data_IF_474307438191
#
_entry.id   IF_474307438191
#
_cell.length_a   1.000
_cell.length_b   1.000
_cell.length_c   1.000
_cell.angle_alpha   90.00
_cell.angle_beta   90.00
_cell.angle_gamma   90.00
#
_symmetry.space_group_name_H-M   'P 1'
#
loop_
_entity.id
_entity.type
_entity.pdbx_description
1 polymer ?
#
# COMPACT_ATOMS: atom_id res chain seq x y z
N UNK A 1 11.80 2.31 -6.02
CA UNK A 1 11.03 1.64 -6.96
C UNK A 1 11.22 0.80 -7.69
N UNK A 2 11.05 -0.85 -6.53
CA UNK A 2 11.05 -1.71 -7.48
C UNK A 2 9.63 -1.74 -7.76
N UNK A 3 9.29 -3.28 -8.79
CA UNK A 3 8.52 -3.13 -9.39
C UNK A 3 6.69 -3.65 -8.84
N UNK A 4 7.42 -4.14 -7.74
CA UNK A 4 6.10 -3.93 -6.62
C UNK A 4 5.98 -3.24 -6.39
N UNK A 5 6.60 -2.09 -5.60
CA UNK A 5 6.28 -0.93 -5.34
C UNK A 5 5.57 -0.50 -6.36
N UNK A 6 5.91 -0.05 -7.60
CA UNK A 6 4.87 0.42 -8.76
C UNK A 6 3.78 -0.14 -8.70
N UNK A 7 3.09 -1.16 -8.86
CA UNK A 7 2.32 -1.75 -8.56
C UNK A 7 1.19 -1.75 -7.83
N UNK A 8 1.70 -1.41 -6.47
CA UNK A 8 1.33 -0.90 -5.22
C UNK A 8 0.63 0.31 -5.72
N UNK A 9 1.93 1.14 -6.10
CA UNK A 9 1.24 2.56 -5.90
C UNK A 9 -0.09 3.14 -7.24
N UNK A 10 0.29 1.78 -8.39
CA UNK A 10 -0.81 2.13 -9.54
C UNK A 10 -2.48 1.73 -8.98
N UNK A 11 -2.54 0.10 -8.37
CA UNK A 11 -3.34 -0.32 -7.75
C UNK A 11 -4.34 0.13 -6.93
N UNK A 12 -3.66 1.09 -5.98
CA UNK A 12 -4.09 1.91 -4.90
C UNK A 12 -4.40 3.77 -5.12
N UNK A 13 -3.85 4.00 -6.04
CA UNK A 13 -3.84 5.09 -7.00
C UNK A 13 -5.59 4.99 -7.87
N UNK A 14 -5.67 3.72 -8.16
CA UNK A 14 -7.05 3.76 -8.99
C UNK A 14 -7.92 3.11 -8.27
N UNK A 15 -7.77 2.49 -7.30
CA UNK A 15 -8.94 1.95 -6.56
C UNK A 15 -9.40 2.57 -5.13
N UNK A 16 -8.58 3.46 -4.57
CA UNK A 16 -8.92 4.16 -3.33
C UNK A 16 -8.68 6.04 -3.75
N UNK A 17 -8.86 6.40 -5.30
CA UNK A 17 -8.40 7.48 -5.14
C UNK A 17 -7.56 8.45 -4.85
N UNK A 18 -6.36 8.59 -4.17
CA UNK A 18 -5.75 9.28 -2.88
C UNK A 18 -5.74 10.64 -3.18
N UNK A 19 -5.90 11.80 -2.18
CA UNK A 19 -5.26 12.92 -2.23
C UNK A 19 -3.76 13.10 -2.12
N UNK A 20 -3.06 12.25 -1.37
CA UNK A 20 -1.36 11.72 -1.08
C UNK A 20 -1.34 10.39 -1.14
N UNK A 21 -0.54 10.10 -1.77
CA UNK A 21 -0.12 8.19 -1.58
C UNK A 21 1.02 8.49 -1.33
N UNK A 22 2.16 7.83 -0.57
CA UNK A 22 3.39 7.81 -0.09
C UNK A 22 3.21 5.44 -0.03
N UNK A 23 3.87 5.66 -0.68
CA UNK A 23 4.50 4.04 -0.52
C UNK A 23 5.84 3.65 -0.18
N UNK A 24 6.84 3.37 0.12
CA UNK A 24 8.02 3.09 0.88
C UNK A 24 8.47 1.23 0.98
N UNK A 25 8.91 0.84 0.16
CA UNK A 25 10.04 -0.36 0.38
C UNK A 25 11.06 0.11 1.88
N UNK A 26 10.00 -0.43 2.87
CA UNK A 26 10.84 -1.08 4.43
C UNK A 26 11.79 -2.54 4.59
N UNK A 27 11.62 -3.64 3.59
CA UNK A 27 11.84 -4.82 3.29
C UNK A 27 13.15 -5.00 4.38
N UNK A 28 14.44 -3.99 3.93
CA UNK A 28 15.65 -3.42 4.88
C UNK A 28 15.72 -3.65 6.03
N UNK A 29 14.41 -3.39 6.58
CA UNK A 29 14.21 -3.54 7.79
C UNK A 29 14.08 -4.65 8.39
N UNK A 30 13.99 -5.72 7.52
CA UNK A 30 13.37 -7.21 8.18
C UNK A 30 14.71 -8.15 7.36
N UNK A 31 14.93 -8.92 8.23
CA UNK A 31 15.84 -10.26 8.30
C UNK A 31 15.44 -10.86 6.91
N UNK A 32 15.21 -10.02 5.55
CA UNK A 32 15.70 -10.53 4.52
C UNK A 32 16.81 -10.48 3.30
N UNK A 33 16.49 -10.99 2.07
CA UNK A 33 17.65 -10.38 1.06
C UNK A 33 17.56 -9.41 0.68
N UNK A 34 18.89 -8.52 0.31
CA UNK A 34 18.74 -7.33 -0.23
C UNK A 34 18.20 -7.62 -1.49
N UNK A 35 17.83 -6.39 -1.76
CA UNK A 35 16.82 -5.89 -3.07
C UNK A 35 15.48 -6.79 -2.72
N UNK A 36 14.27 -7.40 -1.44
CA UNK A 36 13.50 -7.97 -1.20
C UNK A 36 12.34 -7.34 -1.34
N UNK A 37 11.09 -7.61 -1.56
CA UNK A 37 9.87 -6.76 -2.36
C UNK A 37 8.67 -7.28 -1.50
N UNK A 38 8.76 -7.74 0.31
CA UNK A 38 8.19 -7.77 1.19
C UNK A 38 7.39 -7.37 2.08
N UNK A 39 8.09 -6.21 2.70
CA UNK A 39 7.44 -5.24 3.46
C UNK A 39 7.62 -3.75 3.08
N UNK A 40 6.38 -3.17 2.99
CA UNK A 40 5.99 -2.12 2.47
C UNK A 40 5.23 -1.02 3.59
N UNK A 41 5.28 0.37 3.39
CA UNK A 41 4.22 0.85 4.31
C UNK A 41 4.04 1.58 3.34
N UNK A 42 2.53 2.21 3.93
CA UNK A 42 1.63 2.63 2.86
C UNK A 42 0.74 3.79 3.89
N UNK A 43 1.06 5.23 2.92
CA UNK A 43 0.29 6.12 4.11
C UNK A 43 -0.67 7.28 2.92
N UNK A 44 -2.01 7.11 3.05
CA UNK A 44 -3.26 7.48 2.03
C UNK A 44 -3.64 8.77 2.46
N UNK A 45 -4.37 9.67 1.85
CA UNK A 45 -5.25 10.36 2.45
C UNK A 45 -6.34 10.15 1.04
N UNK A 46 -7.68 9.87 1.82
CA UNK A 46 -8.49 9.95 0.51
C UNK A 46 -9.82 9.84 1.21
N UNK A 47 -10.97 10.50 0.66
CA UNK A 47 -12.92 10.49 0.87
C UNK A 47 -13.02 8.91 1.43
N UNK A 48 -12.51 7.75 0.36
CA UNK A 48 -12.70 6.58 0.36
C UNK A 48 -13.01 6.04 1.73
N UNK A 49 -12.11 6.55 2.66
CA UNK A 49 -11.99 6.21 3.95
C UNK A 49 -12.94 6.97 5.16
N UNK A 50 -14.01 7.78 4.71
CA UNK A 50 -14.38 8.69 5.59
C UNK A 50 -15.64 7.75 6.19
N UNK A 51 -15.44 7.86 7.40
CA UNK A 51 -17.00 7.33 8.16
C UNK A 51 -16.73 5.53 8.11
N UNK A 52 -15.34 5.20 7.41
CA UNK A 52 -15.19 3.77 7.93
C UNK A 52 -14.13 3.77 9.30
N UNK A 53 -14.32 2.20 10.11
CA UNK A 53 -13.22 2.25 10.94
C UNK A 53 -11.84 1.53 10.63
N UNK A 54 -11.10 1.93 11.77
CA UNK A 54 -9.38 1.44 11.04
C UNK A 54 -9.67 0.20 10.48
N UNK A 55 -10.48 -0.90 10.76
CA UNK A 55 -10.27 -2.53 10.26
C UNK A 55 -10.39 -2.22 8.56
N UNK A 56 -12.00 -1.48 8.29
CA UNK A 56 -12.48 -1.50 7.28
C UNK A 56 -11.63 -1.11 6.22
N UNK A 57 -10.71 -0.25 6.95
CA UNK A 57 -9.74 0.83 5.67
C UNK A 57 -9.02 -0.35 5.29
N UNK A 58 -7.87 -0.37 6.24
CA UNK A 58 -7.28 -1.77 6.04
C UNK A 58 -7.74 -2.70 5.37
N UNK A 59 -9.15 -3.51 5.54
CA UNK A 59 -9.74 -4.52 4.83
C UNK A 59 -9.84 -3.93 2.98
N UNK A 60 -10.34 -2.71 2.72
CA UNK A 60 -10.17 -2.09 1.36
C UNK A 60 -8.86 -2.32 0.67
N UNK A 61 -7.97 -1.69 1.72
CA UNK A 61 -6.46 -1.67 0.75
C UNK A 61 -5.48 -3.28 0.52
N UNK A 62 -6.28 -4.45 1.63
CA UNK A 62 -5.28 -5.48 1.11
C UNK A 62 -6.80 -6.25 0.08
N UNK A 63 -7.96 -5.66 0.26
CA UNK A 63 -8.75 -6.08 -1.13
C UNK A 63 -8.01 -5.92 -2.22
N UNK A 64 -7.85 -4.68 -2.36
CA UNK A 64 -7.41 -3.52 -3.60
C UNK A 64 -5.72 -4.70 -3.92
N UNK A 65 -4.92 -5.08 -2.91
CA UNK A 65 -3.53 -5.85 -3.08
C UNK A 65 -3.63 -7.05 -3.27
N UNK A 66 -4.84 -7.70 -3.46
CA UNK A 66 -4.82 -9.27 -2.75
C UNK A 66 -4.21 -10.37 -3.36
N UNK A 67 -3.61 -9.66 -4.38
CA UNK A 67 -2.60 -10.67 -5.43
C UNK A 67 -1.68 -10.22 -5.47
N UNK A 68 -0.69 -9.43 -4.55
CA UNK A 68 0.44 -8.70 -4.00
C UNK A 68 1.15 -9.55 -3.13
#
# INVERSE_FOLDING_TARGET
>A
MGPVEQEIIIKLTSGVAPEVLEVSNESHMHSVPPGSESHFKVVAISQEFNGRRLVQRHQMIYSILADE
#
